data_IF_693037436638
#
_entry.id   IF_693037436638
#
_cell.length_a   1.000
_cell.length_b   1.000
_cell.length_c   1.000
_cell.angle_alpha   90.00
_cell.angle_beta   90.00
_cell.angle_gamma   90.00
#
_symmetry.space_group_name_H-M   'P 1'
#
loop_
_entity.id
_entity.type
_entity.pdbx_description
1 polymer ?
#
# COMPACT_ATOMS: atom_id res chain seq x y z
N UNK A 1 17.48 -5.39 36.88
CA UNK A 1 16.17 -5.35 37.65
C UNK A 1 15.67 -3.63 37.43
N UNK A 2 14.35 -3.51 36.94
CA UNK A 2 14.23 -2.23 36.88
C UNK A 2 12.53 -2.06 37.10
N UNK A 3 12.03 -1.00 37.23
CA UNK A 3 10.60 0.09 37.07
C UNK A 3 10.34 0.25 36.09
N UNK A 4 9.23 -0.38 35.09
CA UNK A 4 8.78 -0.31 33.98
C UNK A 4 7.43 0.20 34.20
N UNK A 5 6.51 0.92 32.90
CA UNK A 5 5.20 1.20 32.63
C UNK A 5 4.58 0.18 32.30
N UNK A 6 3.71 -0.12 32.81
CA UNK A 6 2.55 -1.14 32.07
C UNK A 6 2.02 -0.54 31.08
N UNK A 7 0.99 -1.14 30.37
CA UNK A 7 0.48 -0.65 29.13
C UNK A 7 -0.61 -0.02 29.36
N UNK A 8 -1.22 0.09 30.53
CA UNK A 8 -2.22 0.96 31.20
C UNK A 8 -1.29 2.56 32.17
N UNK A 9 -0.52 2.44 31.97
CA UNK A 9 0.43 3.62 32.43
C UNK A 9 0.83 3.13 34.09
N UNK A 10 0.85 2.21 34.82
CA UNK A 10 1.00 1.96 36.27
C UNK A 10 2.60 1.25 36.50
N UNK A 11 2.65 1.77 37.20
CA UNK A 11 4.01 1.44 37.70
C UNK A 11 4.11 -0.26 38.25
N UNK A 12 5.40 -1.11 37.28
CA UNK A 12 5.91 -2.19 38.16
C UNK A 12 7.23 -2.40 38.02
N UNK A 13 7.37 -3.33 38.75
CA UNK A 13 9.62 -3.49 39.71
C UNK A 13 9.09 -4.93 38.75
N UNK A 14 10.06 -5.25 38.33
CA UNK A 14 10.72 -6.77 38.47
C UNK A 14 12.11 -6.96 39.07
N UNK A 15 11.64 -7.79 39.89
CA UNK A 15 12.89 -7.78 40.86
C UNK A 15 12.73 -10.08 41.17
N UNK A 16 13.75 -10.03 41.00
CA UNK A 16 13.79 -11.31 41.27
C UNK A 16 13.26 -12.86 40.29
N UNK A 17 12.87 -12.09 39.15
CA UNK A 17 12.08 -12.84 38.46
C UNK A 17 10.20 -12.45 38.53
N UNK A 18 9.94 -11.79 39.62
CA UNK A 18 8.74 -11.19 40.17
C UNK A 18 8.41 -9.75 39.58
N UNK A 19 6.98 -9.92 38.84
CA UNK A 19 6.31 -9.27 39.06
C UNK A 19 5.61 -8.46 39.97
N UNK A 20 5.91 -7.37 40.41
CA UNK A 20 4.97 -6.36 41.61
C UNK A 20 4.31 -5.19 40.83
N UNK A 21 3.38 -4.55 41.44
CA UNK A 21 2.90 -3.45 41.45
C UNK A 21 3.27 -2.49 42.74
N UNK A 22 3.13 -0.85 42.26
CA UNK A 22 3.35 -0.24 43.33
C UNK A 22 2.06 -0.15 44.21
N UNK A 23 2.16 -0.16 45.62
CA UNK A 23 1.40 0.04 46.76
C UNK A 23 1.50 0.99 47.94
N UNK A 24 1.09 2.36 47.53
CA UNK A 24 2.01 3.17 48.31
C UNK A 24 3.41 3.60 48.41
N UNK A 25 4.28 3.14 49.72
CA UNK A 25 5.70 3.24 49.40
C UNK A 25 5.94 1.77 49.15
N UNK A 26 5.66 0.93 49.19
CA UNK A 26 5.77 -0.60 49.03
C UNK A 26 5.29 -1.51 47.48
N UNK A 27 6.16 -2.06 47.21
CA UNK A 27 5.73 -2.65 45.77
C UNK A 27 5.21 -4.48 46.84
N UNK A 28 3.78 -4.73 46.02
CA UNK A 28 3.41 -5.87 46.19
C UNK A 28 3.15 -6.63 44.47
N UNK A 29 3.58 -7.96 45.19
CA UNK A 29 3.34 -9.05 44.60
C UNK A 29 1.97 -8.87 42.98
N UNK A 30 1.71 -9.51 42.13
CA UNK A 30 0.78 -9.00 41.15
C UNK A 30 -0.03 -10.64 41.47
N UNK A 31 0.61 -11.73 41.86
CA UNK A 31 -0.06 -12.53 41.54
C UNK A 31 -1.16 -12.83 42.92
N UNK A 32 -2.33 -13.38 42.81
CA UNK A 32 -3.27 -13.30 43.64
C UNK A 32 -2.63 -14.03 44.75
N UNK A 33 -3.30 -14.21 46.26
CA UNK A 33 -2.91 -14.53 47.32
C UNK A 33 -1.96 -14.35 47.48
N UNK A 34 -0.97 -13.57 46.96
CA UNK A 34 0.69 -13.85 46.97
C UNK A 34 1.47 -12.56 48.41
N UNK A 35 1.95 -12.84 49.13
CA UNK A 35 1.93 -12.01 50.48
C UNK A 35 3.29 -11.55 50.02
N UNK A 36 3.82 -11.33 48.80
CA UNK A 36 5.63 -11.11 48.48
C UNK A 36 5.60 -9.50 48.44
N UNK A 37 6.35 -8.56 49.18
CA UNK A 37 6.79 -7.13 49.50
C UNK A 37 7.77 -6.77 49.39
N UNK A 38 8.17 -6.09 48.40
CA UNK A 38 9.71 -5.08 48.15
C UNK A 38 9.64 -3.61 48.36
N UNK A 39 10.57 -2.89 48.43
CA UNK A 39 10.38 -1.72 49.00
C UNK A 39 11.76 -0.99 48.47
N UNK A 40 11.97 0.30 48.51
CA UNK A 40 13.08 0.86 48.09
C UNK A 40 13.88 1.37 49.48
N UNK A 41 14.95 0.87 49.63
CA UNK A 41 15.81 1.57 50.43
C UNK A 41 17.09 2.30 50.46
N UNK A 42 16.45 3.78 49.82
CA UNK A 42 17.25 4.89 48.53
C UNK A 42 18.09 4.55 47.84
N UNK A 43 18.49 3.18 48.10
CA UNK A 43 19.65 2.51 47.10
C UNK A 43 19.56 1.52 45.97
N UNK A 44 18.46 0.40 46.58
CA UNK A 44 18.13 -0.34 46.21
C UNK A 44 16.98 -0.95 46.34
N UNK A 45 16.29 -2.08 45.47
CA UNK A 45 15.40 -2.30 45.74
C UNK A 45 15.15 -3.65 46.18
N UNK A 46 14.65 -4.02 47.66
CA UNK A 46 14.91 -5.27 48.37
C UNK A 46 13.65 -6.03 48.53
N UNK A 47 13.41 -7.82 48.49
CA UNK A 47 12.23 -7.87 49.05
C UNK A 47 12.87 -7.83 50.21
N UNK A 48 11.34 -7.53 51.06
CA UNK A 48 11.70 -7.88 52.92
C UNK A 48 10.30 -8.43 53.53
N UNK A 49 9.60 -9.02 52.19
CA UNK A 49 8.59 -10.20 52.53
C UNK A 49 7.97 -11.21 51.35
N UNK A 50 8.50 -12.71 51.68
CA UNK A 50 8.86 -13.72 50.74
C UNK A 50 7.48 -14.27 50.18
N UNK A 51 7.89 -14.40 49.03
CA UNK A 51 6.56 -14.88 47.69
C UNK A 51 6.50 -16.13 48.43
N UNK A 52 4.78 -16.69 48.11
CA UNK A 52 4.13 -17.63 48.51
C UNK A 52 3.78 -18.39 47.34
N UNK A 53 3.63 -17.55 46.55
CA UNK A 53 3.26 -18.08 44.99
C UNK A 53 3.97 -19.26 44.55
N UNK A 54 4.12 -19.59 43.29
CA UNK A 54 4.51 -20.63 42.26
C UNK A 54 5.62 -19.49 41.74
N UNK A 55 6.56 -19.91 41.89
CA UNK A 55 8.32 -19.66 41.23
C UNK A 55 7.72 -18.51 40.18
N UNK A 56 8.62 -17.93 39.90
CA UNK A 56 8.92 -16.70 39.07
C UNK A 56 8.86 -17.22 37.67
N UNK A 57 7.81 -16.75 36.61
CA UNK A 57 7.81 -17.25 35.45
C UNK A 57 8.18 -16.48 34.14
N UNK A 58 9.56 -16.78 33.59
CA UNK A 58 10.58 -15.94 33.34
C UNK A 58 10.01 -15.14 31.84
N UNK A 59 8.91 -15.89 31.27
CA UNK A 59 7.92 -15.76 30.41
C UNK A 59 7.17 -14.26 30.62
N UNK A 60 6.27 -14.37 31.89
CA UNK A 60 5.87 -13.04 32.54
C UNK A 60 6.65 -12.08 32.25
N UNK A 61 7.83 -12.30 32.44
CA UNK A 61 8.98 -10.63 32.57
C UNK A 61 8.89 -10.73 31.37
N UNK A 62 9.35 -11.49 30.71
CA UNK A 62 9.36 -11.07 28.90
C UNK A 62 8.46 -10.29 27.91
N UNK A 63 7.27 -10.89 28.74
CA UNK A 63 6.02 -10.66 27.97
C UNK A 63 5.67 -8.68 28.47
N UNK A 64 6.33 -9.14 30.33
CA UNK A 64 5.90 -7.36 30.76
C UNK A 64 7.31 -5.98 29.94
N UNK A 65 8.29 -6.64 29.51
CA UNK A 65 9.59 -5.93 29.00
C UNK A 65 8.93 -5.71 27.51
N UNK A 66 8.57 -7.04 26.64
CA UNK A 66 8.00 -6.76 25.49
C UNK A 66 6.76 -5.64 25.47
N UNK A 67 6.04 -5.74 26.52
CA UNK A 67 4.78 -4.44 26.08
C UNK A 67 5.95 -3.08 26.77
N UNK A 68 6.20 -2.95 27.29
CA UNK A 68 6.81 -1.53 27.65
C UNK A 68 7.68 -1.26 26.96
N UNK A 69 8.69 -2.08 25.97
CA UNK A 69 9.51 -1.96 24.98
C UNK A 69 8.65 -0.98 23.74
N UNK A 70 7.44 -1.69 23.28
CA UNK A 70 6.69 -1.55 22.25
C UNK A 70 5.76 -0.24 22.62
N UNK A 71 5.55 -0.18 23.70
CA UNK A 71 4.53 1.09 24.14
C UNK A 71 5.73 2.61 24.05
N UNK A 72 7.09 2.06 24.53
CA UNK A 72 7.95 3.14 24.87
C UNK A 72 8.32 4.00 23.03
N UNK A 73 9.05 2.57 22.47
CA UNK A 73 8.83 3.04 20.93
C UNK A 73 7.96 3.47 20.43
N UNK A 74 6.45 3.03 20.47
CA UNK A 74 5.18 3.51 19.85
C UNK A 74 5.31 5.16 20.21
N UNK A 75 5.29 5.41 21.72
CA UNK A 75 5.21 7.21 22.21
C UNK A 75 6.50 8.19 21.59
N UNK A 76 7.63 7.11 21.26
CA UNK A 76 8.75 7.64 20.61
C UNK A 76 9.04 8.34 19.06
N UNK A 77 8.61 7.25 18.28
CA UNK A 77 8.47 7.63 16.53
C UNK A 77 7.58 7.07 15.76
N UNK A 78 6.83 7.47 14.69
CA UNK A 78 6.42 7.04 14.01
C UNK A 78 6.61 5.71 12.65
N UNK A 79 6.98 4.91 13.09
CA UNK A 79 7.64 3.81 12.67
C UNK A 79 6.26 2.88 12.17
N UNK A 80 6.40 2.32 11.01
CA UNK A 80 5.30 1.53 10.68
C UNK A 80 4.76 0.18 12.22
N UNK A 81 3.62 0.53 12.81
CA UNK A 81 3.53 -1.03 13.49
C UNK A 81 4.08 -2.12 14.03
N UNK A 82 4.18 -2.61 12.59
CA UNK A 82 4.44 -4.26 11.76
C UNK A 82 6.14 -4.26 12.28
N UNK A 83 6.66 -3.14 12.12
CA UNK A 83 8.06 -2.75 12.08
C UNK A 83 8.50 -2.94 13.56
N UNK A 84 7.59 -2.15 15.04
CA UNK A 84 8.15 -1.81 16.05
C UNK A 84 7.33 -3.65 16.77
N UNK A 85 6.59 -3.70 16.16
CA UNK A 85 6.27 -5.31 16.60
C UNK A 85 7.53 -6.16 16.14
N UNK A 86 7.63 -6.44 15.00
CA UNK A 86 8.83 -7.10 14.67
C UNK A 86 10.12 -7.00 15.32
N UNK A 87 10.80 -5.78 15.48
CA UNK A 87 11.85 -5.24 16.62
C UNK A 87 11.83 -5.86 18.18
N UNK A 88 10.29 -5.55 18.67
CA UNK A 88 10.23 -6.30 19.81
C UNK A 88 10.61 -7.88 20.01
N UNK A 89 10.32 -8.35 19.08
CA UNK A 89 10.02 -9.54 19.17
C UNK A 89 10.95 -10.39 18.88
N UNK A 90 12.05 -9.92 18.22
CA UNK A 90 13.69 -10.43 18.24
C UNK A 90 14.12 -10.46 19.24
N UNK A 91 13.91 -9.83 20.56
CA UNK A 91 14.28 -9.98 21.75
C UNK A 91 13.76 -10.72 22.84
N UNK A 92 12.66 -11.43 22.23
CA UNK A 92 11.86 -12.50 23.13
C UNK A 92 12.40 -14.13 22.76
N UNK A 93 12.65 -14.80 24.24
CA UNK A 93 12.89 -16.08 23.88
C UNK A 93 11.97 -17.01 23.05
N UNK A 94 11.81 -18.16 22.96
CA UNK A 94 11.15 -19.06 21.53
C UNK A 94 10.00 -19.29 22.20
N UNK A 95 10.17 -19.83 23.80
CA UNK A 95 8.94 -19.62 24.82
C UNK A 95 7.60 -18.55 25.09
N UNK A 96 8.32 -17.57 25.43
CA UNK A 96 7.77 -16.33 25.34
C UNK A 96 7.00 -15.81 24.57
N UNK A 97 7.77 -15.71 23.31
CA UNK A 97 6.87 -15.87 22.06
C UNK A 97 5.36 -16.16 21.45
N UNK A 98 5.39 -17.64 22.29
CA UNK A 98 4.00 -18.09 22.03
C UNK A 98 2.89 -17.63 22.90
N UNK A 99 3.92 -17.07 24.40
CA UNK A 99 2.51 -15.94 25.07
C UNK A 99 2.04 -15.24 24.36
N UNK A 100 2.62 -14.32 23.96
CA UNK A 100 2.15 -12.70 23.17
C UNK A 100 0.78 -12.58 22.55
N UNK A 101 0.26 -11.66 22.47
CA UNK A 101 -0.62 -11.94 21.12
C UNK A 101 -0.47 -11.82 19.55
N UNK A 102 -1.81 -11.90 19.01
CA UNK A 102 -1.97 -11.52 17.79
C UNK A 102 -1.17 -10.10 17.27
N UNK A 103 -0.77 -10.64 15.95
CA UNK A 103 -0.17 -8.95 15.29
C UNK A 103 -0.86 -8.06 15.32
N UNK A 104 -2.09 -8.47 15.19
CA UNK A 104 -3.23 -7.48 14.90
C UNK A 104 -3.85 -6.60 15.87
N UNK A 105 -3.80 -7.78 17.47
CA UNK A 105 -4.25 -6.81 18.51
C UNK A 105 -2.90 -5.92 18.82
N UNK A 106 -1.96 -6.01 18.80
CA UNK A 106 -0.42 -5.44 18.94
C UNK A 106 -0.72 -4.17 18.41
N UNK A 107 -0.74 -4.05 16.54
CA UNK A 107 -1.07 -3.19 15.97
C UNK A 107 -1.94 -2.13 16.21
N UNK A 108 -3.61 -2.94 16.75
CA UNK A 108 -4.15 -1.73 17.59
C UNK A 108 -3.72 -1.43 19.02
N UNK A 109 -2.80 -1.88 19.97
CA UNK A 109 -2.53 -1.15 20.92
C UNK A 109 -1.44 -0.11 20.69
N UNK A 110 -0.36 0.08 19.40
CA UNK A 110 0.47 0.65 18.97
C UNK A 110 -0.77 1.90 18.63
N UNK A 111 -1.70 1.72 17.63
CA UNK A 111 -2.65 2.74 17.27
C UNK A 111 -3.13 3.53 17.90
N UNK A 112 -3.61 2.67 19.10
CA UNK A 112 -4.02 3.48 20.60
C UNK A 112 -3.22 4.37 21.05
N UNK A 113 -1.65 3.82 21.42
CA UNK A 113 -1.02 4.34 21.82
C UNK A 113 -0.69 6.00 21.24
N UNK A 114 -0.80 5.43 20.52
CA UNK A 114 -0.75 6.74 18.94
C UNK A 114 -1.72 7.72 18.70
N UNK A 115 -2.61 7.28 18.86
CA UNK A 115 -4.03 8.49 19.31
C UNK A 115 -3.41 9.68 20.27
N UNK A 116 -2.59 10.11 19.83
CA UNK A 116 -2.50 11.53 20.00
C UNK A 116 -4.13 12.35 19.46
N UNK A 117 -3.99 12.94 20.57
CA UNK A 117 -5.35 14.04 20.71
C UNK A 117 -5.79 14.93 19.59
N UNK A 118 -4.53 15.16 19.08
CA UNK A 118 -4.80 15.89 17.92
C UNK A 118 -4.47 14.95 15.95
N UNK A 119 -4.91 13.65 16.32
CA UNK A 119 -5.32 12.53 15.40
C UNK A 119 -6.64 12.51 15.27
N UNK A 120 -7.63 13.03 14.16
CA UNK A 120 -8.82 12.56 14.64
C UNK A 120 -9.28 11.31 14.49
N UNK A 121 -10.29 11.21 14.73
CA UNK A 121 -11.47 9.83 14.92
C UNK A 121 -11.46 9.70 12.80
N UNK A 122 -11.57 8.26 12.96
CA UNK A 122 -11.74 7.73 11.24
C UNK A 122 -13.13 8.42 11.20
N UNK A 123 -13.65 9.11 9.43
CA UNK A 123 -14.54 9.99 9.30
C UNK A 123 -15.87 8.87 8.71
N UNK A 124 -16.60 9.26 9.26
CA UNK A 124 -18.10 8.32 8.61
C UNK A 124 -18.64 8.60 7.70
N UNK A 125 -18.31 10.01 7.20
CA UNK A 125 -19.16 10.53 5.72
C UNK A 125 -17.82 11.74 5.42
N UNK A 126 -17.85 12.14 4.35
CA UNK A 126 -16.91 13.41 3.55
C UNK A 126 -17.20 14.34 4.58
N UNK A 127 -18.12 14.59 5.16
CA UNK A 127 -18.41 15.83 5.46
C UNK A 127 -17.71 16.20 7.08
N UNK A 128 -17.41 14.62 7.65
CA UNK A 128 -16.23 14.98 8.90
C UNK A 128 -14.93 14.66 8.17
N UNK A 129 -14.67 15.07 7.40
CA UNK A 129 -12.73 14.78 7.04
C UNK A 129 -13.00 16.09 7.51
N UNK A 130 -12.17 16.49 8.63
CA UNK A 130 -11.60 17.55 8.94
C UNK A 130 -10.14 17.47 8.90
N UNK A 131 -9.23 18.09 8.47
CA UNK A 131 -7.69 17.73 8.40
C UNK A 131 -7.08 18.94 8.93
N UNK A 132 -6.41 17.97 10.32
CA UNK A 132 -5.77 19.02 11.31
C UNK A 132 -4.89 19.94 10.76
N UNK A 133 -3.98 20.88 11.12
CA UNK A 133 -3.15 21.66 10.68
C UNK A 133 -1.71 21.04 10.73
N UNK A 134 -1.67 20.19 11.62
CA UNK A 134 -0.72 19.10 11.78
C UNK A 134 -0.21 18.54 10.97
N UNK A 135 -1.27 18.04 10.16
CA UNK A 135 -1.35 17.17 8.70
C UNK A 135 -1.75 17.32 8.01
N UNK A 136 -1.76 19.05 7.28
CA UNK A 136 -1.42 19.96 6.53
C UNK A 136 -0.06 20.05 5.23
N UNK A 137 0.86 19.71 6.49
CA UNK A 137 1.82 20.09 6.19
C UNK A 137 3.20 18.96 6.66
N UNK A 138 4.16 18.82 5.33
CA UNK A 138 5.18 17.94 5.37
C UNK A 138 6.04 17.90 7.05
N UNK A 139 6.79 16.76 7.25
CA UNK A 139 7.73 16.68 8.53
C UNK A 139 8.73 17.86 8.38
N UNK A 140 9.34 18.89 7.17
CA UNK A 140 9.69 19.97 6.52
C UNK A 140 8.79 21.46 6.41
N UNK A 141 7.82 21.28 7.24
CA UNK A 141 6.94 22.41 7.06
C UNK A 141 6.21 22.97 5.58
N UNK A 142 6.50 22.00 5.00
CA UNK A 142 5.85 22.56 3.34
C UNK A 142 4.11 22.11 3.15
N UNK A 143 3.55 22.71 2.80
CA UNK A 143 2.57 22.76 2.40
C UNK A 143 2.42 21.34 1.30
N UNK A 144 1.25 20.43 1.74
CA UNK A 144 1.45 18.90 1.11
C UNK A 144 -0.27 18.82 0.46
N UNK A 145 -1.10 19.21 1.09
CA UNK A 145 -2.53 19.25 0.55
C UNK A 145 -2.31 20.08 -0.79
N UNK A 146 -2.17 19.51 -1.87
CA UNK A 146 -2.50 20.14 -2.78
C UNK A 146 -3.35 20.94 -3.82
N UNK A 147 -4.63 19.98 -3.19
CA UNK A 147 -6.28 20.58 -3.87
C UNK A 147 -6.82 19.46 -2.56
N UNK A 148 -7.82 20.27 -1.76
CA UNK A 148 -9.56 19.94 -1.86
C UNK A 148 -10.16 20.21 -2.70
N UNK A 149 -11.37 19.73 -2.91
CA UNK A 149 -12.91 20.60 -3.62
C UNK A 149 -13.81 20.32 -2.36
N UNK A 150 -13.16 19.96 -0.88
CA UNK A 150 -14.19 20.32 0.20
C UNK A 150 -16.17 19.82 -0.02
N UNK A 151 -15.93 18.82 -1.44
CA UNK A 151 -17.49 18.43 -1.60
C UNK A 151 -17.83 17.04 -0.34
N UNK A 152 -18.98 17.58 0.20
CA UNK A 152 -19.49 16.87 0.90
C UNK A 152 -20.31 15.33 1.01
N UNK A 153 -20.11 15.04 -0.41
CA UNK A 153 -20.57 13.82 -0.93
C UNK A 153 -19.80 13.61 -2.01
N UNK A 154 -18.70 14.06 -2.47
CA UNK A 154 -17.70 13.43 -3.62
C UNK A 154 -16.46 13.99 -3.51
N UNK A 155 -15.65 14.02 -2.26
CA UNK A 155 -14.52 14.72 -1.76
C UNK A 155 -13.38 13.99 -2.67
N UNK A 156 -12.51 14.84 -3.20
CA UNK A 156 -11.05 14.68 -4.23
C UNK A 156 -10.05 15.54 -3.33
N UNK A 157 -9.51 14.66 -2.95
CA UNK A 157 -7.51 15.36 -2.06
C UNK A 157 -7.13 14.51 -2.80
N UNK A 158 -6.21 15.79 -3.42
CA UNK A 158 -4.85 15.81 -4.03
C UNK A 158 -3.79 16.34 -3.35
N UNK A 159 -2.51 15.28 -2.96
CA UNK A 159 -1.39 15.46 -2.02
C UNK A 159 -0.13 15.29 -2.52
N UNK A 160 0.89 16.60 -2.81
CA UNK A 160 1.70 16.52 -3.23
C UNK A 160 2.66 17.73 -2.74
N UNK A 161 4.10 17.89 -2.30
CA UNK A 161 4.63 19.09 -2.12
C UNK A 161 5.12 19.74 -3.40
N UNK A 162 5.73 21.02 -3.32
CA UNK A 162 6.31 21.54 -4.21
C UNK A 162 7.51 20.87 -4.91
N UNK A 163 8.25 20.48 -4.01
CA UNK A 163 9.32 19.75 -4.38
C UNK A 163 9.19 18.25 -5.42
N UNK A 164 8.06 18.02 -4.75
CA UNK A 164 7.66 16.76 -5.57
C UNK A 164 6.76 16.63 -7.26
N UNK A 165 6.25 18.33 -7.00
CA UNK A 165 5.90 18.91 -8.63
C UNK A 165 6.76 19.13 -9.28
N UNK A 166 7.72 20.32 -8.44
CA UNK A 166 9.08 20.30 -9.48
C UNK A 166 10.14 19.33 -10.05
N UNK A 167 10.10 18.01 -8.99
CA UNK A 167 10.73 16.87 -9.69
C UNK A 167 9.62 16.08 -10.68
N UNK A 168 8.28 16.21 -10.61
CA UNK A 168 7.24 15.14 -11.97
C UNK A 168 7.42 16.18 -13.05
N UNK A 169 7.67 17.79 -13.03
CA UNK A 169 7.73 18.55 -14.09
C UNK A 169 9.16 18.45 -14.92
N UNK A 170 10.33 17.78 -14.31
CA UNK A 170 11.24 17.54 -14.69
C UNK A 170 11.48 15.57 -15.37
N UNK A 171 9.96 15.28 -15.54
CA UNK A 171 9.97 14.28 -16.27
C UNK A 171 9.23 13.97 -17.21
N UNK A 172 9.96 12.93 -18.49
CA UNK A 172 9.55 13.12 -19.55
C UNK A 172 8.33 11.76 -19.76
N UNK A 173 8.58 11.11 -18.36
CA UNK A 173 7.72 9.51 -18.32
C UNK A 173 7.08 9.58 -17.24
N UNK A 174 5.79 9.63 -17.57
CA UNK A 174 4.92 9.03 -15.48
C UNK A 174 4.06 8.14 -16.04
N UNK A 175 4.11 7.47 -15.07
CA UNK A 175 3.29 6.42 -14.49
C UNK A 175 2.69 6.07 -13.45
N UNK A 176 0.97 5.60 -13.54
CA UNK A 176 -0.05 6.01 -13.21
C UNK A 176 -0.64 4.85 -12.82
N UNK A 177 -0.74 4.68 -11.08
CA UNK A 177 -1.68 3.44 -10.97
C UNK A 177 -2.46 3.76 -10.03
N UNK A 178 -3.30 3.01 -9.80
CA UNK A 178 -4.63 3.16 -8.61
C UNK A 178 -4.62 1.86 -8.04
N UNK A 179 -4.54 1.84 -6.84
CA UNK A 179 -4.43 1.08 -5.95
C UNK A 179 -5.85 0.93 -4.62
N UNK A 180 -6.24 -0.27 -4.41
CA UNK A 180 -7.82 -0.12 -3.42
C UNK A 180 -7.37 -0.54 -2.21
N UNK A 181 -6.45 -1.78 -2.06
CA UNK A 181 -5.97 -2.34 -0.62
C UNK A 181 -5.45 -0.99 0.19
N UNK A 182 -5.21 0.09 -0.55
CA UNK A 182 -4.76 1.50 0.31
C UNK A 182 -5.68 2.21 0.71
N UNK A 183 -7.16 2.26 -0.06
CA UNK A 183 -7.57 3.68 -0.37
C UNK A 183 -8.37 3.65 1.24
N UNK A 184 -9.07 4.82 1.79
CA UNK A 184 -9.75 4.32 3.15
C UNK A 184 -10.91 4.36 2.48
N UNK A 185 -11.99 4.09 3.76
CA UNK A 185 -13.18 3.73 3.56
C UNK A 185 -13.87 4.18 2.53
N UNK A 186 -14.23 5.80 3.06
CA UNK A 186 -15.05 6.75 1.85
C UNK A 186 -14.57 6.95 0.30
N UNK A 187 -13.31 6.48 0.21
CA UNK A 187 -12.63 6.73 -1.22
C UNK A 187 -12.60 5.53 -1.99
N UNK A 188 -13.02 4.87 -3.16
CA UNK A 188 -13.00 3.92 -3.58
C UNK A 188 -11.68 3.98 -4.28
N UNK A 189 -10.48 4.38 -4.37
CA UNK A 189 -9.26 4.60 -4.78
C UNK A 189 -8.39 5.62 -4.67
N UNK A 190 -6.92 5.00 -4.08
CA UNK A 190 -5.99 5.83 -4.17
C UNK A 190 -5.29 5.87 -5.69
N UNK A 191 -4.88 7.16 -6.33
CA UNK A 191 -4.60 7.22 -7.52
C UNK A 191 -3.42 7.72 -7.43
N UNK A 192 -1.95 7.20 -8.13
CA UNK A 192 -1.09 7.77 -7.54
C UNK A 192 -0.18 8.84 -9.00
N UNK A 193 0.69 9.29 -9.14
CA UNK A 193 1.26 9.79 -10.67
C UNK A 193 2.62 9.63 -9.90
N UNK A 194 3.61 8.70 -10.49
CA UNK A 194 5.03 8.82 -10.42
C UNK A 194 5.79 9.26 -11.47
N UNK A 195 7.01 9.75 -11.18
CA UNK A 195 8.10 10.30 -11.74
C UNK A 195 9.42 9.37 -12.19
N UNK A 196 9.91 8.98 -13.33
CA UNK A 196 11.66 8.27 -13.15
C UNK A 196 12.11 9.18 -12.56
N UNK A 197 12.61 9.12 -11.52
CA UNK A 197 14.46 9.98 -11.06
C UNK A 197 15.24 8.89 -10.78
N UNK A 198 16.58 9.57 -11.68
CA UNK A 198 17.72 8.57 -11.55
C UNK A 198 17.77 6.95 -11.63
N UNK A 199 16.62 6.45 -12.72
CA UNK A 199 16.24 4.85 -13.03
C UNK A 199 15.46 4.27 -12.00
N UNK A 200 15.00 5.20 -11.13
CA UNK A 200 13.76 4.99 -9.56
C UNK A 200 12.63 5.26 -10.20
N UNK A 201 11.64 4.41 -9.92
CA UNK A 201 10.28 4.97 -10.43
C UNK A 201 9.20 5.35 -8.43
N UNK A 202 9.41 6.81 -8.58
CA UNK A 202 8.94 7.04 -6.85
C UNK A 202 7.29 8.04 -7.39
N UNK A 203 6.67 7.50 -6.79
CA UNK A 203 5.21 8.35 -6.48
C UNK A 203 5.38 9.65 -5.69
N UNK A 204 5.23 10.90 -6.80
CA UNK A 204 5.24 12.29 -6.33
C UNK A 204 3.80 12.74 -6.66
N UNK A 205 2.79 12.78 -6.74
CA UNK A 205 1.34 12.85 -6.74
C UNK A 205 0.40 11.72 -6.07
N UNK A 206 -0.33 11.88 -5.24
CA UNK A 206 -1.32 11.20 -4.11
C UNK A 206 -2.56 11.49 -4.69
N UNK A 207 -3.54 11.12 -4.68
CA UNK A 207 -5.16 11.42 -4.85
C UNK A 207 -5.38 10.12 -4.08
N UNK A 208 -7.02 10.52 -3.07
CA UNK A 208 -7.85 9.74 -3.34
C UNK A 208 -9.04 10.08 -3.51
N UNK A 209 -9.51 9.24 -4.43
CA UNK A 209 -10.70 9.45 -5.48
C UNK A 209 -12.14 8.53 -5.12
N UNK A 210 -12.99 9.95 -4.89
CA UNK A 210 -14.58 9.51 -4.17
C UNK A 210 -15.37 8.38 -5.09
N UNK A 211 -14.82 8.11 -6.58
CA UNK A 211 -15.13 7.20 -7.71
C UNK A 211 -13.96 7.57 -9.03
N UNK A 212 -14.34 6.68 -10.13
CA UNK A 212 -13.53 6.11 -10.99
C UNK A 212 -14.14 6.81 -12.13
N UNK A 213 -15.22 7.81 -12.59
CA UNK A 213 -15.55 8.27 -13.39
C UNK A 213 -14.54 9.22 -13.83
N UNK A 214 -14.44 9.59 -15.34
CA UNK A 214 -13.33 10.10 -16.03
C UNK A 214 -13.47 11.44 -16.03
N UNK A 215 -14.80 12.19 -15.45
CA UNK A 215 -14.72 13.86 -14.69
C UNK A 215 -13.78 13.55 -13.59
N UNK A 216 -13.80 13.10 -12.55
CA UNK A 216 -12.99 12.59 -11.64
C UNK A 216 -11.58 12.84 -11.84
N UNK A 217 -11.06 11.91 -12.75
CA UNK A 217 -9.86 12.27 -13.55
C UNK A 217 -9.67 12.99 -14.11
N UNK A 218 -10.19 14.25 -14.92
CA UNK A 218 -9.98 15.23 -15.51
C UNK A 218 -9.51 16.17 -14.56
N UNK A 219 -10.27 16.32 -12.98
CA UNK A 219 -10.32 17.25 -12.02
C UNK A 219 -8.63 17.01 -11.99
N UNK A 220 -8.35 15.69 -11.37
CA UNK A 220 -7.23 15.36 -10.71
C UNK A 220 -6.03 15.96 -11.68
N UNK A 221 -6.17 15.71 -13.15
CA UNK A 221 -5.16 15.91 -14.30
C UNK A 221 -4.96 16.96 -14.49
N UNK A 222 -5.85 17.94 -14.49
CA UNK A 222 -6.33 19.51 -14.26
C UNK A 222 -5.63 20.27 -13.03
N UNK A 223 -5.78 19.85 -12.06
CA UNK A 223 -5.40 20.55 -11.10
C UNK A 223 -3.30 20.16 -10.90
N UNK A 224 -2.77 19.06 -11.09
CA UNK A 224 -1.86 18.71 -11.46
C UNK A 224 -1.07 19.45 -12.53
N UNK A 225 -1.61 19.65 -13.54
CA UNK A 225 -0.99 20.09 -14.84
C UNK A 225 -1.21 21.89 -14.62
N UNK A 226 -1.77 22.49 -13.72
CA UNK A 226 -1.56 23.94 -13.11
C UNK A 226 -0.11 24.03 -12.49
N UNK A 227 0.77 22.67 -12.15
CA UNK A 227 1.47 23.05 -11.54
C UNK A 227 2.82 22.55 -12.49
N UNK A 228 2.75 22.17 -13.73
CA UNK A 228 3.75 21.07 -14.43
C UNK A 228 3.54 22.40 -15.79
N UNK A 229 4.88 22.91 -16.06
CA UNK A 229 5.04 23.38 -17.30
C UNK A 229 5.91 22.59 -18.38
N UNK A 230 6.55 21.77 -18.33
CA UNK A 230 7.16 21.00 -19.08
C UNK A 230 5.98 19.32 -19.01
N UNK A 231 5.17 19.82 -20.23
CA UNK A 231 4.68 18.60 -20.40
C UNK A 231 4.72 16.75 -20.51
N UNK A 232 4.61 15.62 -19.98
CA UNK A 232 5.19 14.60 -20.21
C UNK A 232 4.96 14.32 -21.98
N UNK A 233 5.83 13.43 -22.11
CA UNK A 233 6.12 12.66 -23.08
C UNK A 233 5.39 11.43 -23.48
N UNK A 234 5.56 10.97 -22.30
CA UNK A 234 4.83 9.26 -22.35
C UNK A 234 4.15 9.57 -20.83
N UNK A 235 2.47 9.03 -20.95
CA UNK A 235 2.39 8.26 -20.01
C UNK A 235 1.58 7.31 -19.67
N UNK A 236 2.35 6.41 -18.69
CA UNK A 236 2.30 4.82 -18.88
C UNK A 236 0.78 5.04 -17.79
N UNK A 237 -0.39 3.87 -18.32
CA UNK A 237 -1.21 4.03 -17.53
C UNK A 237 -1.49 2.51 -17.49
N UNK A 238 -1.90 2.23 -16.01
CA UNK A 238 -3.17 0.65 -16.38
C UNK A 238 -4.32 1.06 -16.80
N UNK A 239 -5.13 -0.30 -17.72
CA UNK A 239 -6.12 -0.66 -18.53
C UNK A 239 -7.47 0.31 -17.97
N UNK A 240 -7.72 1.13 -17.00
CA UNK A 240 -8.72 1.92 -16.58
C UNK A 240 -8.89 2.82 -17.95
N UNK A 241 -9.92 2.70 -18.78
CA UNK A 241 -10.42 3.68 -19.70
C UNK A 241 -11.05 4.79 -19.06
N UNK A 242 -11.38 4.87 -18.05
CA UNK A 242 -12.14 6.43 -17.53
C UNK A 242 -10.80 7.65 -17.51
N UNK A 243 -9.25 7.13 -16.76
CA UNK A 243 -8.06 7.58 -16.64
C UNK A 243 -7.78 8.01 -18.40
N UNK A 244 -7.73 6.91 -18.76
CA UNK A 244 -7.22 7.12 -20.48
C UNK A 244 -7.59 8.21 -20.94
N UNK A 245 -9.17 7.92 -20.83
CA UNK A 245 -10.21 8.97 -21.62
C UNK A 245 -9.57 10.72 -20.86
N UNK A 246 -9.43 10.72 -19.75
CA UNK A 246 -9.39 12.13 -19.35
C UNK A 246 -7.76 12.38 -19.36
N UNK A 247 -6.40 11.24 -19.61
CA UNK A 247 -5.32 12.31 -20.23
C UNK A 247 -5.37 12.59 -21.35
N UNK A 248 -5.87 11.45 -22.34
CA UNK A 248 -6.35 11.85 -23.23
C UNK A 248 -6.69 13.46 -24.06
N UNK A 249 -7.83 13.74 -22.89
CA UNK A 249 -8.15 15.01 -22.83
C UNK A 249 -7.36 15.92 -22.06
N UNK A 250 -6.72 15.90 -20.95
CA UNK A 250 -6.51 17.12 -20.44
C UNK A 250 -4.72 17.01 -21.49
N UNK A 251 -4.44 15.94 -21.69
CA UNK A 251 -2.92 15.69 -22.32
C UNK A 251 -3.11 15.27 -24.06
N UNK A 252 -3.44 15.94 -24.80
CA UNK A 252 -3.55 15.30 -26.07
C UNK A 252 -2.40 15.27 -26.70
N UNK A 253 -1.47 15.83 -26.55
CA UNK A 253 0.18 16.01 -27.30
C UNK A 253 0.43 14.55 -26.47
N UNK A 254 0.15 13.76 -25.71
CA UNK A 254 1.08 13.06 -24.97
C UNK A 254 0.69 11.92 -25.37
N UNK A 255 1.59 10.83 -25.26
CA UNK A 255 1.70 9.49 -26.05
C UNK A 255 1.36 8.51 -24.56
N UNK A 256 0.06 8.14 -24.48
CA UNK A 256 -0.94 7.40 -23.37
C UNK A 256 -0.50 5.69 -23.74
N UNK A 257 0.41 5.37 -23.28
CA UNK A 257 0.73 3.76 -23.05
C UNK A 257 0.54 3.06 -22.02
N UNK A 258 0.16 1.64 -22.37
CA UNK A 258 -0.32 0.87 -21.36
C UNK A 258 0.44 0.10 -20.97
N UNK A 259 0.32 0.04 -19.35
CA UNK A 259 1.29 -1.57 -18.55
C UNK A 259 1.85 -2.24 -18.54
N UNK A 260 2.80 -2.67 -18.94
CA UNK A 260 3.11 -3.89 -20.09
C UNK A 260 3.21 -5.16 -18.68
N UNK A 261 3.00 -4.36 -17.81
CA UNK A 261 3.42 -4.88 -16.35
C UNK A 261 1.71 -5.81 -15.80
N UNK A 262 1.23 -4.91 -16.22
CA UNK A 262 -0.57 -5.06 -15.84
C UNK A 262 -1.06 -5.74 -16.90
N UNK A 263 -0.66 -5.54 -18.20
CA UNK A 263 -0.86 -6.34 -19.46
C UNK A 263 -0.47 -8.18 -19.55
N UNK A 264 0.46 -8.39 -18.59
CA UNK A 264 0.80 -9.88 -18.35
C UNK A 264 -0.11 -10.73 -17.74
N UNK A 265 -0.27 -9.40 -16.22
CA UNK A 265 -1.15 -10.25 -15.58
C UNK A 265 -2.46 -10.45 -16.03
N UNK A 266 -3.72 -9.87 -16.54
CA UNK A 266 -4.28 -9.74 -17.43
C UNK A 266 -4.19 -11.05 -18.51
N UNK A 267 -3.15 -11.26 -19.42
CA UNK A 267 -2.94 -12.57 -19.85
C UNK A 267 -3.03 -13.80 -19.22
N UNK A 268 -2.39 -13.25 -17.45
CA UNK A 268 -2.07 -14.75 -16.51
C UNK A 268 -3.48 -14.76 -16.08
N UNK A 269 -4.26 -14.13 -16.02
CA UNK A 269 -5.49 -14.05 -15.32
C UNK A 269 -6.58 -14.82 -16.53
N UNK A 270 -6.27 -14.68 -17.52
CA UNK A 270 -7.24 -15.14 -19.25
C UNK A 270 -7.24 -16.68 -18.91
N UNK A 271 -5.72 -17.04 -18.71
CA UNK A 271 -4.98 -18.00 -18.65
C UNK A 271 -5.43 -19.20 -17.47
N UNK A 272 -5.78 -18.36 -16.30
CA UNK A 272 -6.39 -18.79 -15.27
C UNK A 272 -7.89 -19.38 -15.16
N UNK A 273 -8.72 -18.32 -15.91
CA UNK A 273 -10.06 -18.32 -16.31
C UNK A 273 -10.50 -19.55 -17.03
N UNK A 274 -9.27 -19.47 -18.25
CA UNK A 274 -10.44 -20.12 -19.35
C UNK A 274 -9.35 -21.85 -18.79
N UNK A 275 -8.94 -22.32 -17.73
CA UNK A 275 -8.19 -23.99 -16.96
C UNK A 275 -7.46 -23.91 -17.83
N UNK A 276 -6.50 -22.85 -18.04
CA UNK A 276 -5.21 -23.06 -19.65
C UNK A 276 -4.40 -23.50 -17.77
N UNK A 277 -4.19 -23.10 -17.39
CA UNK A 277 -3.26 -23.30 -15.64
C UNK A 277 -2.08 -24.17 -15.71
N UNK A 278 -2.74 -25.63 -15.69
CA UNK A 278 -2.36 -26.96 -15.83
C UNK A 278 -1.60 -26.97 -17.27
N UNK A 279 -2.29 -26.75 -18.73
CA UNK A 279 -1.72 -26.78 -19.70
C UNK A 279 -0.29 -25.88 -19.66
N UNK A 280 -0.28 -24.72 -19.00
CA UNK A 280 0.58 -23.24 -18.92
C UNK A 280 2.00 -24.28 -18.12
N UNK A 281 1.67 -25.26 -17.26
CA UNK A 281 2.89 -25.75 -16.48
C UNK A 281 3.32 -26.76 -16.99
N UNK A 282 2.62 -27.81 -18.05
CA UNK A 282 3.12 -29.14 -17.95
C UNK A 282 3.26 -29.44 -19.63
N UNK A 283 2.44 -28.52 -20.99
CA UNK A 283 3.11 -28.51 -21.84
C UNK A 283 3.72 -26.99 -22.02
N UNK A 284 5.17 -27.45 -22.82
CA UNK A 284 6.39 -25.99 -23.22
C UNK A 284 5.78 -25.51 -24.48
N UNK A 285 5.17 -25.83 -25.46
CA UNK A 285 4.71 -25.02 -26.00
C UNK A 285 3.60 -24.63 -26.25
N UNK A 286 2.94 -25.37 -25.74
CA UNK A 286 1.58 -24.24 -25.07
C UNK A 286 1.85 -23.03 -23.89
N UNK A 287 3.01 -23.13 -23.05
CA UNK A 287 3.51 -22.44 -22.34
C UNK A 287 4.57 -21.14 -23.02
N UNK A 288 5.19 -21.65 -23.93
CA UNK A 288 5.83 -20.89 -25.15
C UNK A 288 4.70 -19.88 -25.91
N UNK A 289 3.62 -20.49 -26.45
CA UNK A 289 2.71 -19.74 -27.45
C UNK A 289 1.87 -18.67 -26.24
N UNK A 290 1.76 -19.43 -24.93
CA UNK A 290 1.00 -18.43 -24.21
C UNK A 290 2.00 -17.00 -23.56
N UNK A 291 3.32 -16.67 -23.30
CA UNK A 291 4.26 -16.12 -23.55
C UNK A 291 4.24 -15.76 -24.51
N UNK A 292 4.48 -15.70 -25.48
CA UNK A 292 4.46 -15.16 -26.65
C UNK A 292 3.35 -14.28 -26.99
N UNK A 293 1.92 -14.43 -26.42
CA UNK A 293 1.13 -13.21 -26.33
C UNK A 293 1.53 -12.10 -26.16
N UNK A 294 2.01 -12.01 -25.20
CA UNK A 294 3.17 -10.80 -24.32
C UNK A 294 3.88 -10.49 -24.86
N UNK A 295 4.66 -11.04 -25.79
CA UNK A 295 6.00 -10.80 -26.75
C UNK A 295 4.96 -9.88 -27.87
N UNK A 296 3.84 -9.84 -28.15
CA UNK A 296 3.44 -9.25 -29.17
C UNK A 296 3.37 -7.69 -28.89
N UNK A 297 3.34 -7.12 -27.83
CA UNK A 297 3.24 -5.60 -27.20
C UNK A 297 5.08 -5.12 -27.75
N UNK A 298 5.89 -5.72 -28.63
CA UNK A 298 7.18 -5.26 -28.38
C UNK A 298 7.67 -5.45 -30.26
N UNK A 299 6.67 -6.02 -30.39
CA UNK A 299 6.52 -6.30 -32.41
C UNK A 299 5.82 -5.00 -33.34
N UNK A 300 6.26 -4.40 -34.32
CA UNK A 300 5.74 -3.20 -34.77
C UNK A 300 4.19 -4.00 -35.16
N UNK A 301 3.22 -2.47 -34.83
CA UNK A 301 2.04 -2.86 -34.93
C UNK A 301 1.52 -3.20 -36.64
N UNK A 302 2.23 -2.77 -37.46
CA UNK A 302 1.65 -3.56 -38.92
C UNK A 302 1.95 -5.11 -38.73
N UNK A 303 3.08 -5.74 -38.11
CA UNK A 303 3.25 -6.83 -38.10
C UNK A 303 2.03 -8.08 -36.95
N UNK A 304 1.77 -6.93 -35.98
CA UNK A 304 1.14 -7.79 -34.72
C UNK A 304 -0.18 -8.91 -35.49
N UNK A 305 -0.87 -8.37 -36.09
CA UNK A 305 -1.86 -9.68 -36.73
C UNK A 305 -0.88 -10.70 -37.05
N UNK A 306 -0.03 -10.77 -38.60
CA UNK A 306 0.62 -11.84 -38.93
C UNK A 306 1.20 -12.97 -37.56
N UNK A 307 2.00 -12.44 -36.79
CA UNK A 307 2.49 -12.73 -35.56
C UNK A 307 1.45 -13.87 -34.68
N UNK A 308 0.49 -13.08 -34.37
CA UNK A 308 -0.26 -13.34 -33.55
C UNK A 308 -1.00 -14.67 -34.40
N UNK A 309 -1.45 -14.58 -35.70
CA UNK A 309 -1.98 -15.86 -36.41
C UNK A 309 -1.03 -16.66 -36.44
N UNK A 310 0.34 -16.62 -36.34
CA UNK A 310 1.43 -17.48 -35.93
C UNK A 310 1.37 -18.36 -34.96
N UNK A 311 1.58 -17.54 -33.56
CA UNK A 311 1.42 -18.03 -31.99
C UNK A 311 0.08 -18.76 -32.29
N UNK A 312 -1.07 -18.54 -33.21
CA UNK A 312 -2.36 -19.21 -32.90
C UNK A 312 -1.73 -21.09 -33.36
N UNK A 313 -1.46 -20.69 -34.30
CA UNK A 313 -1.28 -21.67 -35.69
C UNK A 313 -0.57 -22.97 -34.70
N UNK A 314 0.63 -22.79 -34.01
CA UNK A 314 1.96 -23.27 -33.21
C UNK A 314 0.95 -23.65 -31.91
N UNK A 315 -0.01 -23.06 -31.31
CA UNK A 315 -0.30 -23.70 -30.69
C UNK A 315 -1.34 -24.96 -30.69
N UNK A 316 -0.89 -26.21 -30.03
CA UNK A 316 -1.82 -26.92 -30.19
C UNK A 316 -3.63 -26.14 -29.77
N UNK A 317 -4.97 -26.93 -30.11
CA UNK A 317 -5.97 -26.92 -30.01
C UNK A 317 -6.29 -25.89 -28.75
N UNK A 318 -5.38 -25.61 -27.61
CA UNK A 318 -5.87 -25.02 -26.29
C UNK A 318 -5.75 -23.77 -27.23
N UNK A 319 -5.26 -23.12 -27.95
CA UNK A 319 -5.91 -21.33 -28.08
C UNK A 319 -6.45 -21.06 -29.01
N UNK A 320 -7.44 -22.84 -29.49
CA UNK A 320 -8.92 -22.31 -30.03
C UNK A 320 -10.16 -21.82 -29.18
N UNK A 321 -9.45 -22.06 -27.94
CA UNK A 321 -10.92 -21.25 -27.25
C UNK A 321 -10.67 -20.35 -26.61
N UNK A 322 -9.30 -19.84 -27.04
CA UNK A 322 -9.16 -18.16 -27.09
C UNK A 322 -9.56 -17.62 -28.61
N UNK A 323 -11.13 -17.16 -28.27
CA UNK A 323 -12.08 -16.57 -29.42
C UNK A 323 -11.21 -15.00 -29.55
N UNK A 324 -10.75 -14.81 -30.98
CA UNK A 324 -10.80 -13.29 -31.47
C UNK A 324 -11.36 -12.69 -32.45
N UNK A 325 -12.83 -12.49 -31.74
CA UNK A 325 -13.97 -11.87 -32.24
C UNK A 325 -13.60 -10.03 -32.64
N UNK A 326 -13.19 -9.85 -33.70
CA UNK A 326 -12.87 -8.11 -34.22
C UNK A 326 -11.90 -7.45 -33.74
N UNK A 327 -11.64 -6.60 -34.87
CA UNK A 327 -10.59 -5.22 -34.66
C UNK A 327 -11.43 -4.04 -35.66
N UNK A 328 -11.46 -3.21 -34.67
CA UNK A 328 -12.68 -2.11 -34.89
C UNK A 328 -11.35 -1.13 -34.86
N UNK A 329 -11.27 -0.51 -36.05
CA UNK A 329 -10.28 0.61 -36.66
C UNK A 329 -11.27 2.39 -35.67
N UNK A 330 -10.45 2.66 -34.55
CA UNK A 330 -10.52 3.99 -33.74
C UNK A 330 -9.48 5.01 -34.32
N UNK A 331 -9.90 6.12 -34.67
CA UNK A 331 -8.84 7.39 -35.53
C UNK A 331 -7.73 7.53 -34.39
N UNK A 332 -7.33 6.98 -33.67
CA UNK A 332 -5.97 7.12 -33.16
C UNK A 332 -5.25 6.24 -32.60
N UNK A 333 -5.67 5.07 -32.61
CA UNK A 333 -4.43 3.79 -32.26
C UNK A 333 -4.56 2.56 -32.96
N UNK A 334 -3.55 2.22 -33.67
CA UNK A 334 -3.20 1.28 -34.70
C UNK A 334 -4.11 -0.19 -34.32
N UNK A 335 -4.10 -0.72 -33.29
CA UNK A 335 -4.20 -2.11 -32.55
C UNK A 335 -5.18 -1.84 -31.51
N UNK A 336 -6.06 -2.43 -31.34
CA UNK A 336 -6.89 -3.16 -29.89
C UNK A 336 -6.83 -4.26 -30.03
N UNK A 337 -5.93 -5.04 -29.03
CA UNK A 337 -6.96 -6.21 -28.65
C UNK A 337 -7.63 -6.18 -27.26
N UNK A 338 -9.09 -6.28 -28.14
CA UNK A 338 -10.15 -6.69 -27.36
C UNK A 338 -10.50 -8.01 -27.03
N UNK A 339 -10.62 -8.49 -25.48
CA UNK A 339 -10.89 -9.92 -24.85
C UNK A 339 -11.96 -10.29 -24.42
N UNK A 340 -12.97 -10.98 -24.87
CA UNK A 340 -14.21 -11.40 -24.04
C UNK A 340 -14.20 -12.80 -23.16
N UNK A 341 -14.67 -12.71 -22.16
CA UNK A 341 -14.78 -13.49 -21.47
C UNK A 341 -15.85 -13.26 -20.78
N UNK A 342 -17.06 -14.12 -20.76
CA UNK A 342 -18.41 -13.68 -20.46
C UNK A 342 -19.24 -12.41 -19.92
N UNK A 343 -19.06 -11.56 -21.08
CA UNK A 343 -19.58 -10.49 -21.46
C UNK A 343 -18.73 -9.32 -20.53
N UNK A 344 -17.44 -9.96 -20.20
CA UNK A 344 -16.40 -8.92 -19.58
C UNK A 344 -15.22 -8.21 -20.79
N UNK A 345 -14.95 -7.12 -20.86
CA UNK A 345 -13.93 -6.30 -21.46
C UNK A 345 -12.66 -6.39 -21.12
N UNK A 346 -11.82 -6.94 -21.98
CA UNK A 346 -10.04 -6.59 -21.39
C UNK A 346 -9.40 -5.87 -22.68
N UNK A 347 -8.74 -4.74 -22.45
CA UNK A 347 -7.97 -3.77 -23.58
C UNK A 347 -6.30 -4.26 -23.19
N UNK A 348 -5.85 -4.10 -24.25
CA UNK A 348 -4.55 -3.67 -24.09
C UNK A 348 -4.24 -2.87 -25.62
N UNK A 349 -3.31 -1.93 -25.32
CA UNK A 349 -2.67 -0.23 -26.23
C UNK A 349 -1.70 -0.83 -26.73
N UNK A 350 -1.12 -0.51 -27.88
CA UNK A 350 -0.38 -0.63 -28.90
C UNK A 350 0.23 0.63 -29.42
N UNK A 351 0.96 1.82 -29.26
CA UNK A 351 1.23 2.90 -29.83
C UNK A 351 2.03 3.23 -31.26
N UNK A 352 1.36 3.83 -32.03
CA UNK A 352 1.95 4.15 -33.31
C UNK A 352 2.46 5.58 -33.45
N UNK A 353 4.25 5.42 -33.52
CA UNK A 353 4.85 6.40 -34.09
C UNK A 353 5.69 6.17 -35.23
N UNK A 354 4.71 6.68 -36.51
CA UNK A 354 5.61 6.57 -38.14
C UNK A 354 6.79 7.18 -37.59
N UNK A 355 8.02 6.79 -38.14
CA UNK A 355 9.35 6.82 -38.73
C UNK A 355 8.97 7.64 -39.57
N UNK A 356 9.04 8.96 -40.25
CA UNK A 356 8.92 9.92 -40.86
C UNK A 356 10.60 10.13 -41.13
N UNK A 357 11.77 9.65 -42.25
CA UNK A 357 12.73 9.56 -42.79
C UNK A 357 13.38 9.05 -42.16
#
# INVERSE_FOLDING_TARGET
MSVIKSIKGSDQLLLDGFRSRRDRLVWRCVKANCKGRARHDGNIYQMYQDHICQAPDLNEIEKALFNYETKKKAEQCHDPPRLIIHEARLKLSSDAAITIPQCTALQRSIQRIRQDENIPTEPKTFADIVIPPNLQNTVTNQKFILYDNNDHHRRLLIFASKEQLDFLNGCESWHCDGTFAVAPRLFEQMYSIHGSIRGKNLPLVYSLLPNKNQETYEEVFTIVKQHIERKPKYITIDFEKAAENAFGVIYPQCDILGCFFHFKQCIWRNICELHLKKEFLENDISRRSMKNLAALAFIPPQNVIEEFVRIKENASDVLDVVRFDYIEETSTFNVIVKWYHNDRKYVVLLDDKEIQH
#
